data_IF_856773452193
#
_entry.id   IF_856773452193
#
_cell.length_a   1.000
_cell.length_b   1.000
_cell.length_c   1.000
_cell.angle_alpha   90.00
_cell.angle_beta   90.00
_cell.angle_gamma   90.00
#
_symmetry.space_group_name_H-M   'P 1'
#
loop_
_entity.id
_entity.type
_entity.pdbx_description
1 polymer ?
#
# COMPACT_ATOMS: atom_id res chain seq x y z
N UNK A 1 -24.92 -26.28 -9.40
CA UNK A 1 -25.53 -26.78 -8.23
C UNK A 1 -25.36 -28.37 -8.23
N UNK A 2 -23.75 -28.39 -8.22
CA UNK A 2 -22.84 -29.99 -7.71
C UNK A 2 -21.72 -30.08 -7.34
N UNK A 3 -21.63 -29.34 -6.04
CA UNK A 3 -20.70 -29.17 -5.28
C UNK A 3 -20.98 -29.32 -3.56
N UNK A 4 -22.21 -29.91 -3.41
CA UNK A 4 -22.38 -30.20 -2.08
C UNK A 4 -22.45 -31.93 -1.11
N UNK A 5 -22.46 -32.49 -2.43
CA UNK A 5 -22.65 -34.05 -2.24
C UNK A 5 -21.24 -34.82 -2.27
N UNK A 6 -19.92 -34.28 -2.47
CA UNK A 6 -18.88 -34.61 -2.61
C UNK A 6 -18.30 -35.40 -0.76
N UNK A 7 -18.88 -34.57 0.39
CA UNK A 7 -18.17 -34.86 1.78
C UNK A 7 -19.28 -35.89 2.45
N UNK A 8 -20.05 -36.52 2.21
CA UNK A 8 -21.07 -37.21 2.83
C UNK A 8 -20.81 -38.64 2.81
N UNK A 9 -19.94 -39.33 1.96
CA UNK A 9 -19.48 -40.66 1.94
C UNK A 9 -18.42 -41.31 2.41
N UNK A 10 -17.72 -40.78 3.21
CA UNK A 10 -16.79 -41.32 4.16
C UNK A 10 -16.89 -41.25 5.38
N UNK A 11 -17.62 -42.18 5.30
CA UNK A 11 -17.91 -42.41 7.42
C UNK A 11 -18.24 -43.57 7.59
N UNK A 12 -17.92 -44.81 8.09
CA UNK A 12 -18.19 -45.98 8.83
C UNK A 12 -16.99 -46.95 8.94
N UNK A 13 -16.69 -47.32 9.82
CA UNK A 13 -15.39 -48.07 10.13
C UNK A 13 -14.44 -47.61 10.88
N UNK A 14 -14.28 -48.38 11.94
CA UNK A 14 -13.69 -48.67 12.87
C UNK A 14 -13.39 -47.73 14.32
N UNK A 15 -13.90 -47.69 15.17
CA UNK A 15 -13.82 -47.08 16.55
C UNK A 15 -12.48 -47.92 16.87
N UNK A 16 -11.48 -46.93 17.21
CA UNK A 16 -10.34 -47.43 18.23
C UNK A 16 -10.42 -46.09 18.91
N UNK A 17 -10.61 -46.41 20.80
CA UNK A 17 -10.19 -45.41 21.33
C UNK A 17 -8.76 -44.96 21.58
N UNK A 18 -8.17 -43.84 20.77
CA UNK A 18 -7.05 -43.18 21.42
C UNK A 18 -7.69 -41.55 22.23
N UNK A 19 -7.86 -42.05 23.53
CA UNK A 19 -8.53 -40.86 24.85
C UNK A 19 -6.66 -40.40 25.10
N UNK A 20 -6.56 -39.49 24.55
CA UNK A 20 -5.08 -38.98 25.13
C UNK A 20 -4.47 -37.84 24.19
N UNK A 21 -4.46 -36.40 24.70
CA UNK A 21 -3.85 -35.25 24.77
C UNK A 21 -3.89 -34.95 23.13
N UNK A 22 -5.07 -33.83 23.08
CA UNK A 22 -5.34 -32.97 21.95
C UNK A 22 -5.12 -31.79 23.34
N UNK A 23 -3.67 -31.73 23.10
CA UNK A 23 -3.28 -30.42 23.97
C UNK A 23 -3.83 -29.57 22.71
N UNK A 24 -4.14 -28.64 22.96
CA UNK A 24 -4.73 -27.49 22.05
C UNK A 24 -3.87 -26.66 21.92
N UNK A 25 -2.90 -26.97 20.77
CA UNK A 25 -2.14 -25.58 20.47
C UNK A 25 -2.93 -24.67 19.92
N UNK A 26 -3.52 -23.99 20.36
CA UNK A 26 -4.21 -22.47 20.51
C UNK A 26 -2.87 -21.82 20.27
N UNK A 27 -2.45 -21.76 19.02
CA UNK A 27 -1.06 -21.12 18.54
C UNK A 27 -1.82 -18.97 18.25
N UNK A 28 -1.89 -19.03 19.57
CA UNK A 28 -1.90 -17.16 19.96
C UNK A 28 -1.28 -16.89 18.45
N UNK A 29 -2.04 -16.62 17.46
CA UNK A 29 -1.84 -15.70 16.30
C UNK A 29 -1.08 -14.74 16.88
N UNK A 30 -0.12 -14.21 16.84
CA UNK A 30 0.45 -12.62 17.67
C UNK A 30 -0.48 -11.17 16.57
N UNK A 31 -1.28 -10.56 18.08
CA UNK A 31 -2.10 -9.66 17.41
C UNK A 31 -0.88 -8.59 17.21
N UNK A 32 -1.01 -8.22 15.54
CA UNK A 32 -0.28 -7.69 15.00
C UNK A 32 -0.89 -6.26 15.36
N UNK A 33 0.03 -5.58 16.57
CA UNK A 33 -0.53 -4.32 16.41
C UNK A 33 -0.50 -3.01 15.22
N UNK A 34 -1.77 -2.54 15.44
CA UNK A 34 -2.34 -1.63 14.35
C UNK A 34 -1.64 -0.25 14.79
N UNK A 35 -0.46 0.18 13.91
CA UNK A 35 0.16 1.15 13.64
C UNK A 35 -0.68 2.22 13.04
N UNK A 36 -1.11 3.14 13.80
CA UNK A 36 -1.98 4.18 12.83
C UNK A 36 -0.91 4.93 12.90
N UNK A 37 -1.19 6.09 11.53
CA UNK A 37 -0.45 7.21 11.41
C UNK A 37 -0.62 8.62 11.99
N UNK A 38 -0.24 9.57 12.27
CA UNK A 38 -0.75 10.41 12.42
C UNK A 38 -1.67 11.34 11.63
N UNK A 39 -3.27 11.89 12.34
CA UNK A 39 -3.91 12.48 11.24
C UNK A 39 -3.34 13.56 10.72
N UNK A 40 -3.20 14.04 9.20
CA UNK A 40 -2.51 15.21 8.82
C UNK A 40 -3.91 16.62 9.34
N UNK A 41 -3.04 17.68 9.32
CA UNK A 41 -3.63 18.86 9.39
C UNK A 41 -2.43 19.75 8.34
N UNK A 42 -3.57 20.85 8.52
CA UNK A 42 -2.95 21.96 7.69
C UNK A 42 -1.56 22.95 8.52
N UNK A 43 -0.65 23.19 7.26
CA UNK A 43 0.68 22.86 7.23
C UNK A 43 1.92 22.18 7.38
N UNK A 44 0.94 20.59 7.43
CA UNK A 44 1.86 19.39 7.54
C UNK A 44 2.12 19.56 5.66
N UNK A 45 3.40 18.49 5.65
CA UNK A 45 3.88 18.36 4.16
C UNK A 45 3.17 17.41 3.71
N UNK A 46 2.89 17.34 2.44
CA UNK A 46 2.31 16.30 1.49
C UNK A 46 3.79 15.67 0.93
N UNK A 47 4.14 14.47 1.12
CA UNK A 47 5.26 13.84 -0.10
C UNK A 47 4.05 13.62 -1.03
N UNK A 48 4.36 14.13 -2.78
CA UNK A 48 4.00 13.50 -4.07
C UNK A 48 4.35 12.56 -4.42
N UNK A 49 4.32 11.66 -4.96
CA UNK A 49 4.26 10.58 -5.61
C UNK A 49 3.69 9.82 -6.83
N UNK A 50 3.65 9.27 -8.46
CA UNK A 50 3.46 8.71 -8.93
C UNK A 50 3.53 7.49 -9.24
N UNK A 51 3.04 6.61 -8.38
CA UNK A 51 3.78 4.79 -8.20
C UNK A 51 2.88 4.47 -9.66
N UNK A 52 2.18 4.88 -10.30
CA UNK A 52 1.25 4.17 -11.22
C UNK A 52 1.68 5.29 -12.61
N UNK A 53 0.83 5.47 -13.22
CA UNK A 53 0.66 5.93 -14.54
C UNK A 53 1.29 7.55 -14.62
N UNK A 54 1.81 7.92 -15.70
CA UNK A 54 2.55 9.43 -15.79
C UNK A 54 1.29 10.42 -15.84
N UNK A 55 1.64 11.34 -15.13
CA UNK A 55 0.82 12.71 -14.75
C UNK A 55 0.89 13.51 -16.23
N UNK A 56 0.08 14.41 -16.35
CA UNK A 56 0.24 15.58 -17.27
C UNK A 56 0.59 16.67 -16.65
N UNK A 57 1.42 17.21 -17.17
CA UNK A 57 2.62 18.49 -16.35
C UNK A 57 1.28 19.77 -15.79
N UNK A 58 0.35 19.91 -17.20
CA UNK A 58 -0.48 20.89 -16.09
C UNK A 58 -1.34 20.20 -15.17
N UNK A 59 -1.64 19.03 -15.07
CA UNK A 59 -2.74 18.09 -14.28
C UNK A 59 -1.75 18.28 -13.17
N UNK A 60 0.08 18.04 -12.87
CA UNK A 60 0.88 18.07 -11.95
C UNK A 60 0.41 19.39 -10.95
N UNK A 61 0.77 20.26 -11.92
CA UNK A 61 0.95 21.71 -11.27
C UNK A 61 -0.24 22.34 -10.57
N UNK A 62 -1.65 21.75 -11.14
CA UNK A 62 -3.12 22.34 -10.83
C UNK A 62 -2.92 21.43 -9.14
N UNK A 63 -3.02 20.18 -9.19
CA UNK A 63 -2.52 19.29 -8.37
C UNK A 63 -2.06 20.08 -7.10
N UNK A 64 -0.92 20.48 -7.71
CA UNK A 64 0.38 20.77 -6.46
C UNK A 64 -0.45 22.51 -5.62
N UNK A 65 -0.84 23.22 -6.86
CA UNK A 65 -1.80 24.56 -6.46
C UNK A 65 -3.24 24.27 -5.25
N UNK A 66 -3.69 23.18 -5.93
CA UNK A 66 -4.92 22.74 -4.85
C UNK A 66 -4.65 22.55 -3.40
N UNK A 67 -3.16 21.25 -3.37
CA UNK A 67 -2.70 20.92 -2.17
C UNK A 67 -2.41 22.18 -1.39
N UNK A 68 -1.39 23.33 -1.74
CA UNK A 68 -1.76 24.30 -1.08
C UNK A 68 -2.06 25.18 -0.75
N UNK A 69 -2.93 25.58 -1.86
CA UNK A 69 -3.92 26.16 -1.56
C UNK A 69 -5.60 25.44 -0.72
N UNK A 70 -5.57 24.20 0.22
CA UNK A 70 -6.13 23.61 1.09
C UNK A 70 -5.00 23.61 2.43
N UNK A 71 -3.74 24.43 2.07
CA UNK A 71 -2.75 24.48 3.17
C UNK A 71 -1.71 23.34 3.17
N UNK A 72 -1.80 22.98 2.75
CA UNK A 72 -0.38 21.84 2.84
C UNK A 72 0.76 22.38 2.27
N UNK A 73 2.14 22.01 2.35
CA UNK A 73 3.28 22.09 1.63
C UNK A 73 3.57 20.82 1.05
N UNK A 74 3.73 20.90 -0.01
CA UNK A 74 4.51 20.13 -1.18
C UNK A 74 5.65 19.60 -1.11
N UNK A 75 6.44 18.09 -1.19
CA UNK A 75 7.24 17.91 -1.39
C UNK A 75 7.18 16.89 -2.84
N UNK A 76 8.54 16.42 -3.76
CA UNK A 76 8.43 16.05 -4.46
C UNK A 76 9.87 15.66 -5.15
N UNK A 77 9.77 14.23 -5.81
CA UNK A 77 11.17 14.12 -6.73
C UNK A 77 11.16 14.43 -7.96
N UNK A 78 12.55 14.78 -8.80
CA UNK A 78 12.28 15.25 -10.34
C UNK A 78 11.49 13.87 -11.16
N UNK A 79 11.29 12.65 -9.96
CA UNK A 79 10.82 11.34 -11.15
C UNK A 79 9.65 11.66 -11.35
N UNK A 80 8.75 12.52 -10.48
CA UNK A 80 7.03 12.81 -10.80
C UNK A 80 7.05 13.05 -11.96
N UNK A 81 7.98 13.95 -12.99
CA UNK A 81 8.16 14.06 -13.96
C UNK A 81 8.28 13.20 -15.02
N UNK A 82 8.89 11.90 -15.35
CA UNK A 82 9.43 11.03 -15.91
C UNK A 82 8.21 10.72 -16.24
N UNK A 83 8.42 9.99 -17.67
CA UNK A 83 7.00 9.53 -17.96
C UNK A 83 7.97 8.24 -19.29
N UNK A 84 7.67 7.05 -19.19
CA UNK A 84 7.71 5.88 -20.34
C UNK A 84 6.84 5.24 -20.41
N UNK A 85 6.36 5.00 -21.57
CA UNK A 85 5.27 5.14 -22.14
C UNK A 85 3.95 5.41 -21.62
N UNK A 86 3.23 5.07 -21.04
CA UNK A 86 2.14 5.02 -20.19
C UNK A 86 2.79 5.51 -18.30
N UNK A 87 3.55 4.91 -18.03
CA UNK A 87 4.26 4.27 -16.77
C UNK A 87 4.93 5.66 -16.32
N UNK A 88 5.12 5.99 -15.15
CA UNK A 88 5.60 7.60 -14.61
C UNK A 88 6.86 6.95 -14.29
N UNK A 89 7.69 6.58 -15.02
CA UNK A 89 9.07 6.24 -15.35
C UNK A 89 9.35 4.86 -14.80
N UNK A 90 10.29 4.23 -14.69
CA UNK A 90 10.89 2.79 -14.59
C UNK A 90 10.27 2.19 -13.15
N UNK A 91 9.97 0.96 -13.08
CA UNK A 91 9.55 0.29 -11.70
C UNK A 91 10.57 1.24 -10.56
N UNK A 92 12.14 0.82 -10.77
CA UNK A 92 12.81 1.43 -10.03
C UNK A 92 12.42 2.81 -9.45
N UNK A 93 12.39 4.01 -10.39
CA UNK A 93 11.95 5.29 -10.02
C UNK A 93 10.97 5.39 -9.52
N UNK A 94 10.07 4.80 -9.69
CA UNK A 94 8.76 4.92 -8.76
C UNK A 94 8.62 4.03 -7.89
N UNK A 95 9.53 3.13 -7.02
CA UNK A 95 9.66 2.38 -6.34
C UNK A 95 10.85 3.32 -4.99
N UNK A 96 11.68 4.20 -5.80
CA UNK A 96 12.67 5.07 -5.47
C UNK A 96 12.04 6.44 -4.81
N UNK A 97 11.11 6.77 -5.62
CA UNK A 97 10.03 8.02 -5.15
C UNK A 97 9.25 7.19 -4.11
N UNK A 98 8.35 6.50 -3.55
CA UNK A 98 7.92 5.81 -2.59
C UNK A 98 8.39 5.60 -1.41
N UNK A 99 9.56 5.38 -0.95
CA UNK A 99 10.69 4.15 -0.20
C UNK A 99 11.14 6.03 0.15
N UNK A 100 11.69 7.01 -0.72
CA UNK A 100 12.10 8.41 -0.37
C UNK A 100 11.07 9.21 0.18
N UNK A 101 9.80 9.02 0.05
CA UNK A 101 8.58 9.88 1.13
C UNK A 101 8.44 9.45 2.32
N UNK A 102 8.14 7.98 2.16
CA UNK A 102 8.26 7.62 3.72
C UNK A 102 9.30 7.51 4.44
N UNK A 103 10.95 7.73 4.05
CA UNK A 103 11.85 7.68 4.73
C UNK A 103 12.14 9.05 5.45
N UNK A 104 11.66 10.00 4.58
CA UNK A 104 11.59 11.37 5.06
C UNK A 104 10.77 11.81 5.94
N UNK A 105 11.96 12.46 7.48
CA UNK A 105 10.93 12.79 8.59
C UNK A 105 10.55 14.09 8.22
N UNK A 106 10.39 14.93 6.95
CA UNK A 106 9.55 16.40 6.75
C UNK A 106 8.53 16.17 6.40
N UNK A 107 8.14 14.66 6.05
CA UNK A 107 6.70 14.53 5.12
C UNK A 107 6.05 13.59 5.80
N UNK A 108 4.95 14.51 6.24
CA UNK A 108 4.08 13.30 7.18
C UNK A 108 2.76 12.81 6.45
N UNK A 109 2.37 12.89 5.49
CA UNK A 109 2.04 12.05 4.78
C UNK A 109 2.58 11.88 3.20
N UNK A 110 1.68 10.81 2.89
CA UNK A 110 2.00 10.19 1.23
C UNK A 110 0.84 10.30 0.37
N UNK A 111 1.00 11.09 -0.63
CA UNK A 111 -0.34 11.57 -1.52
C UNK A 111 0.13 10.70 -3.39
N UNK A 112 -0.35 9.79 -3.28
CA UNK A 112 -0.42 9.05 -4.96
C UNK A 112 -1.48 10.19 -5.86
N UNK A 113 -0.98 11.18 -6.60
CA UNK A 113 -1.07 11.90 -7.20
C UNK A 113 -2.07 11.46 -8.69
N UNK A 114 -1.90 10.15 -9.24
CA UNK A 114 -2.69 9.37 -9.77
C UNK A 114 -2.41 8.07 -9.92
N UNK A 115 -3.54 7.72 -10.10
CA UNK A 115 -3.74 6.23 -10.67
C UNK A 115 -3.29 5.70 -11.89
N UNK A 116 -3.90 5.18 -12.61
CA UNK A 116 -3.56 4.26 -14.27
C UNK A 116 -3.69 3.07 -13.93
N UNK A 117 -2.23 2.98 -14.08
CA UNK A 117 -1.43 1.06 -14.32
C UNK A 117 -0.58 1.40 -13.66
N UNK A 118 0.04 -0.21 -13.27
CA UNK A 118 1.20 -0.26 -12.93
C UNK A 118 1.97 -0.33 -11.65
N UNK A 119 1.03 0.29 -10.22
CA UNK A 119 1.91 0.03 -9.11
C UNK A 119 1.24 -1.36 -8.70
N UNK A 120 0.80 -2.72 -9.40
CA UNK A 120 0.58 -3.86 -8.67
C UNK A 120 2.05 -4.42 -8.83
N UNK A 121 2.53 -3.67 -10.18
CA UNK A 121 4.19 -3.75 -10.77
C UNK A 121 5.44 -4.17 -9.20
N UNK A 122 4.71 -2.92 -8.29
CA UNK A 122 5.84 -2.58 -6.83
C UNK A 122 5.76 -3.76 -6.08
N UNK A 123 4.63 -4.05 -5.87
CA UNK A 123 4.62 -5.05 -4.69
C UNK A 123 5.25 -5.64 -4.17
N UNK A 124 6.02 -6.86 -4.78
CA UNK A 124 7.25 -7.70 -4.44
C UNK A 124 8.76 -7.03 -4.12
N UNK A 125 8.90 -5.68 -4.70
CA UNK A 125 10.41 -4.55 -4.08
C UNK A 125 9.82 -3.73 -3.34
N UNK A 126 9.05 -3.79 -2.65
CA UNK A 126 8.22 -2.94 -1.62
C UNK A 126 9.01 -3.36 -0.45
N UNK A 127 10.26 -2.62 0.19
CA UNK A 127 10.26 -2.58 1.81
C UNK A 127 9.38 -2.18 2.82
N UNK A 128 8.59 -3.04 2.63
CA UNK A 128 7.17 -3.31 3.94
C UNK A 128 7.97 -2.48 5.66
N UNK A 129 8.73 -2.89 5.92
CA UNK A 129 9.52 -2.43 7.15
C UNK A 129 10.40 -1.12 7.09
N UNK A 130 10.45 -0.41 6.13
CA UNK A 130 10.95 0.87 6.09
C UNK A 130 9.73 1.54 6.30
N UNK A 131 8.59 0.91 5.70
CA UNK A 131 7.00 1.67 6.02
C UNK A 131 6.42 1.34 7.14
N UNK A 132 6.35 0.39 7.42
CA UNK A 132 5.94 -0.27 9.00
C UNK A 132 6.98 0.81 9.94
N UNK A 133 7.71 1.06 9.61
CA UNK A 133 9.04 1.96 10.93
C UNK A 133 8.15 3.47 10.61
N UNK A 134 8.01 4.07 9.66
CA UNK A 134 7.93 5.52 9.11
C UNK A 134 6.24 5.53 9.19
N UNK A 135 5.51 4.87 9.60
CA UNK A 135 3.76 4.81 9.45
C UNK A 135 3.28 6.31 9.19
N UNK A 136 3.07 6.67 7.75
CA UNK A 136 2.32 7.64 7.31
C UNK A 136 1.00 7.78 6.25
N UNK A 137 0.63 8.66 6.90
CA UNK A 137 -1.30 8.81 6.01
C UNK A 137 -0.61 8.49 4.59
N UNK A 138 -1.25 7.69 4.20
CA UNK A 138 -0.89 7.30 2.69
C UNK A 138 -2.29 7.73 1.98
N UNK A 139 -2.45 7.95 0.52
CA UNK A 139 -3.39 8.33 -0.23
C UNK A 139 -3.37 8.04 -1.47
N UNK A 140 -4.45 7.08 -2.07
CA UNK A 140 -4.44 7.24 -3.63
C UNK A 140 -5.64 6.66 -3.76
N UNK A 141 -6.27 6.31 -5.12
CA UNK A 141 -7.26 6.07 -6.02
C UNK A 141 -7.14 4.74 -7.00
N UNK A 142 -8.09 4.32 -7.28
CA UNK A 142 -8.10 3.80 -8.70
C UNK A 142 -6.81 1.96 -8.47
N UNK A 143 -6.28 1.70 -9.95
CA UNK A 143 -5.09 1.10 -9.77
C UNK A 143 -4.00 1.69 -8.36
N UNK A 144 -3.91 2.62 -7.52
CA UNK A 144 -3.06 2.56 -6.13
C UNK A 144 -3.68 1.96 -5.21
N UNK A 145 -4.99 1.03 -5.40
CA UNK A 145 -5.54 0.15 -4.60
C UNK A 145 -4.70 -0.83 -3.85
N UNK A 146 -3.36 -1.33 -5.22
CA UNK A 146 -3.28 -2.54 -5.23
C UNK A 146 -1.95 -2.19 -3.97
N UNK A 147 -1.29 -1.07 -4.00
CA UNK A 147 -0.34 -0.67 -2.50
C UNK A 147 -1.32 -0.61 -1.17
N UNK A 148 -2.51 0.03 -1.24
CA UNK A 148 -3.13 0.29 0.26
C UNK A 148 -3.88 -0.91 0.41
N UNK A 149 -3.87 -2.32 -0.06
CA UNK A 149 -3.88 -3.48 0.23
C UNK A 149 -2.66 -4.46 0.58
N UNK A 150 -2.22 -3.71 0.60
CA UNK A 150 0.02 -4.50 0.50
C UNK A 150 0.26 -4.12 2.21
#
# INVERSE_FOLDING_TARGET
MIRRHFFQKLGIGTGIALSGIFSSLSAATPKEEIILPKALKKGDTLGIISPSSAVSRGSLERSLKNMQEAGFKVKYTDNIRVKKGVLAGTDQQRLDDLHAMFRDPEVDGVYCIRGGYGAGRLLNDIDYELIRNNPKFFMGYSDITALLFA
#
